data_IF_280160726147
#
_entry.id   IF_280160726147
#
_cell.length_a   1.000
_cell.length_b   1.000
_cell.length_c   1.000
_cell.angle_alpha   90.00
_cell.angle_beta   90.00
_cell.angle_gamma   90.00
#
_symmetry.space_group_name_H-M   'P 1'
#
loop_
_entity.id
_entity.type
_entity.pdbx_description
1 polymer ?
#
# COMPACT_ATOMS: atom_id res chain seq x y z
N UNK A 1 24.30 -18.18 21.55
CA UNK A 1 22.97 -16.23 21.13
C UNK A 1 22.60 -17.84 20.57
N UNK A 2 21.08 -17.71 20.76
CA UNK A 2 19.91 -18.28 19.77
C UNK A 2 19.65 -17.46 18.81
N UNK A 3 19.76 -17.72 17.81
CA UNK A 3 19.42 -16.90 16.58
C UNK A 3 17.99 -16.67 16.21
N UNK A 4 17.49 -15.62 16.45
CA UNK A 4 16.03 -15.40 16.41
C UNK A 4 15.48 -16.13 15.32
N UNK A 5 14.24 -16.43 15.43
CA UNK A 5 13.33 -16.90 14.08
C UNK A 5 13.37 -15.53 13.21
N UNK A 6 13.12 -15.86 12.24
CA UNK A 6 12.96 -15.20 10.99
C UNK A 6 11.36 -14.20 11.05
N UNK A 7 10.43 -14.59 11.69
CA UNK A 7 9.38 -14.22 12.31
C UNK A 7 9.22 -12.83 13.47
N UNK A 8 10.08 -13.51 14.62
CA UNK A 8 10.08 -12.28 15.33
C UNK A 8 11.34 -11.57 14.86
N UNK A 9 12.15 -11.86 13.96
CA UNK A 9 13.26 -10.98 13.63
C UNK A 9 12.63 -9.82 12.83
N UNK A 10 11.90 -9.77 12.18
CA UNK A 10 10.81 -9.36 11.30
C UNK A 10 10.05 -8.35 11.84
N UNK A 11 9.38 -8.81 12.62
CA UNK A 11 8.39 -8.39 13.83
C UNK A 11 9.38 -7.45 14.61
N UNK A 12 10.68 -7.22 15.49
CA UNK A 12 10.72 -6.60 15.69
C UNK A 12 11.74 -5.59 15.23
N UNK A 13 11.93 -5.34 13.68
CA UNK A 13 12.51 -4.53 13.05
C UNK A 13 10.95 -3.51 12.45
N UNK A 14 9.62 -4.16 12.19
CA UNK A 14 8.47 -3.38 12.23
C UNK A 14 8.32 -2.34 13.46
N UNK A 15 8.25 -2.79 14.36
CA UNK A 15 8.28 -2.31 15.87
C UNK A 15 9.50 -1.21 15.98
N UNK A 16 10.33 -1.55 15.83
CA UNK A 16 12.06 -0.53 15.58
C UNK A 16 11.24 0.61 14.88
N UNK A 17 11.18 -0.08 13.51
CA UNK A 17 11.08 1.24 12.56
C UNK A 17 9.41 2.20 12.93
N UNK A 18 8.53 1.96 13.54
CA UNK A 18 7.37 2.45 14.23
C UNK A 18 7.99 3.39 15.21
N UNK A 19 8.44 2.73 16.34
CA UNK A 19 8.94 3.57 17.48
C UNK A 19 9.99 4.70 16.77
N UNK A 20 11.04 4.76 16.12
CA UNK A 20 11.91 5.71 15.56
C UNK A 20 11.22 6.49 14.85
N UNK A 21 9.91 6.25 14.19
CA UNK A 21 9.12 7.15 13.40
C UNK A 21 9.41 7.32 11.87
N UNK A 22 10.13 6.08 11.42
CA UNK A 22 10.67 5.77 10.25
C UNK A 22 9.38 5.33 9.40
N UNK A 23 8.63 4.52 9.90
CA UNK A 23 7.04 4.20 9.44
C UNK A 23 6.31 5.00 10.27
N UNK A 24 5.13 5.37 9.31
CA UNK A 24 4.42 5.78 9.51
C UNK A 24 3.17 4.75 9.99
N UNK A 25 2.06 4.91 10.69
CA UNK A 25 0.49 4.05 11.22
C UNK A 25 0.31 3.19 9.49
N UNK A 26 0.19 3.68 7.98
CA UNK A 26 -0.35 3.42 7.45
C UNK A 26 0.90 2.23 6.66
N UNK A 27 2.28 2.46 6.99
CA UNK A 27 3.18 2.02 6.47
C UNK A 27 3.28 0.68 7.38
N UNK A 28 3.45 0.61 8.72
CA UNK A 28 3.47 -0.68 9.61
C UNK A 28 2.12 -1.35 9.38
N UNK A 29 0.56 -1.30 9.06
CA UNK A 29 -0.19 -1.73 8.95
C UNK A 29 0.05 -2.57 7.88
N UNK A 30 0.82 -2.00 6.68
CA UNK A 30 1.27 -3.27 5.43
C UNK A 30 2.34 -3.86 5.71
N UNK A 31 3.36 -3.57 6.54
CA UNK A 31 3.97 -4.39 7.07
C UNK A 31 3.80 -5.95 7.82
N UNK A 32 2.99 -5.26 8.64
CA UNK A 32 1.86 -6.25 9.46
C UNK A 32 1.22 -7.22 8.59
N UNK A 33 0.51 -6.44 7.86
CA UNK A 33 0.26 -8.38 6.47
C UNK A 33 1.16 -9.03 6.27
N UNK A 34 2.26 -8.13 5.63
CA UNK A 34 3.28 -8.95 5.51
C UNK A 34 3.84 -10.10 6.30
N UNK A 35 4.07 -9.90 7.71
CA UNK A 35 4.34 -10.56 8.75
C UNK A 35 3.29 -11.47 8.67
N UNK A 36 2.32 -11.28 8.71
CA UNK A 36 0.91 -12.68 9.02
C UNK A 36 0.96 -13.26 7.74
N UNK A 37 1.92 -12.90 6.77
CA UNK A 37 1.81 -13.63 5.93
C UNK A 37 3.18 -14.77 5.56
N UNK A 38 4.24 -14.22 5.92
CA UNK A 38 5.04 -14.71 6.57
C UNK A 38 5.03 -15.94 7.39
N UNK A 39 4.23 -15.54 8.36
CA UNK A 39 4.20 -16.89 9.61
C UNK A 39 3.50 -17.62 8.68
N UNK A 40 2.37 -17.38 8.37
CA UNK A 40 1.23 -18.47 7.59
C UNK A 40 2.21 -19.34 6.62
N UNK A 41 3.05 -18.82 5.48
CA UNK A 41 4.31 -19.51 4.68
C UNK A 41 4.98 -20.16 5.37
N UNK A 42 5.61 -19.92 6.75
CA UNK A 42 6.89 -20.58 7.34
C UNK A 42 6.18 -21.89 8.23
N UNK A 43 4.70 -21.61 8.70
CA UNK A 43 4.18 -22.35 9.60
C UNK A 43 3.64 -23.77 7.99
N UNK A 44 3.13 -23.85 7.33
CA UNK A 44 2.81 -24.32 6.67
C UNK A 44 3.88 -25.29 5.28
N UNK A 45 5.38 -24.48 5.33
CA UNK A 45 6.40 -25.22 4.98
C UNK A 45 6.88 -25.93 6.31
N UNK A 46 6.95 -25.88 7.70
CA UNK A 46 7.47 -26.58 8.19
C UNK A 46 8.84 -25.16 8.59
N UNK A 47 9.14 -24.21 8.53
CA UNK A 47 9.82 -23.50 8.98
C UNK A 47 9.99 -22.15 9.96
N UNK A 48 9.41 -22.70 11.03
CA UNK A 48 8.88 -21.61 11.67
C UNK A 48 9.92 -21.24 12.85
N UNK A 49 11.01 -22.07 12.88
CA UNK A 49 12.06 -21.71 13.42
C UNK A 49 13.38 -21.07 12.50
N UNK A 50 12.88 -21.38 11.21
CA UNK A 50 14.48 -20.67 10.51
C UNK A 50 14.48 -19.21 10.79
N UNK A 51 16.08 -19.03 11.22
CA UNK A 51 16.65 -17.94 11.29
C UNK A 51 16.53 -17.01 9.94
N UNK A 52 16.98 -15.79 9.56
CA UNK A 52 17.05 -14.79 8.59
C UNK A 52 18.34 -15.95 8.42
N UNK A 53 19.07 -15.93 8.62
CA UNK A 53 20.78 -15.92 7.62
C UNK A 53 20.03 -18.11 6.56
N UNK A 54 19.29 -18.58 7.40
CA UNK A 54 19.26 -19.66 6.91
C UNK A 54 17.64 -19.32 5.73
N UNK A 55 17.17 -18.55 5.37
CA UNK A 55 16.34 -18.00 4.44
C UNK A 55 16.84 -17.54 3.11
N UNK A 56 16.83 -18.78 2.36
CA UNK A 56 18.03 -18.13 1.26
C UNK A 56 16.82 -17.95 -0.20
N UNK A 57 17.72 -17.85 -1.21
CA UNK A 57 16.94 -17.49 -2.90
C UNK A 57 15.79 -18.94 -3.08
N UNK A 58 15.86 -19.59 -2.73
CA UNK A 58 15.25 -20.57 -3.25
C UNK A 58 13.73 -20.62 -2.16
N UNK A 59 13.52 -20.44 -1.06
CA UNK A 59 12.65 -20.06 0.14
C UNK A 59 12.16 -18.74 0.07
N UNK A 60 12.75 -18.04 -0.63
CA UNK A 60 12.44 -16.75 -1.24
C UNK A 60 11.34 -16.85 -2.43
N UNK A 61 12.08 -17.76 -3.47
CA UNK A 61 11.07 -17.99 -4.52
C UNK A 61 9.83 -18.52 -4.29
N UNK A 62 10.00 -19.77 -3.16
CA UNK A 62 8.43 -20.54 -2.57
C UNK A 62 7.68 -19.44 -2.06
N UNK A 63 8.45 -18.88 -1.28
CA UNK A 63 7.65 -17.52 -0.48
C UNK A 63 6.74 -16.39 -1.62
N UNK A 64 7.17 -16.53 -2.57
CA UNK A 64 6.52 -15.42 -3.69
C UNK A 64 5.52 -16.30 -4.48
N UNK A 65 6.11 -17.45 -4.42
CA UNK A 65 4.64 -18.99 -5.39
C UNK A 65 3.98 -18.69 -3.93
N UNK A 66 3.94 -18.82 -2.93
CA UNK A 66 2.78 -18.59 -1.96
C UNK A 66 1.68 -17.83 -2.00
N UNK A 67 2.30 -16.58 -2.29
CA UNK A 67 1.81 -15.33 -2.10
C UNK A 67 0.76 -14.77 -3.56
N UNK A 68 1.38 -15.49 -4.43
CA UNK A 68 0.44 -15.68 -5.50
C UNK A 68 -0.88 -16.92 -5.64
N UNK A 69 -0.27 -17.61 -4.62
CA UNK A 69 -1.47 -19.31 -4.94
C UNK A 69 -1.87 -19.33 -3.56
N UNK A 70 -1.73 -18.62 -2.33
CA UNK A 70 -2.16 -18.78 -0.82
C UNK A 70 -3.45 -18.92 -0.83
N UNK A 71 -4.50 -18.99 -1.76
CA UNK A 71 -5.81 -19.14 -1.90
C UNK A 71 -6.59 -20.53 -2.06
N UNK A 72 -5.35 -21.25 -2.54
CA UNK A 72 -5.85 -22.72 -2.95
C UNK A 72 -5.57 -23.24 -1.73
N UNK A 73 -4.70 -22.30 -0.43
CA UNK A 73 -4.44 -23.46 0.30
C UNK A 73 -5.20 -22.86 1.67
N UNK A 74 -6.27 -22.02 1.87
CA UNK A 74 -7.43 -21.58 2.61
C UNK A 74 -7.57 -22.83 2.92
N UNK A 75 -8.52 -23.81 2.33
CA UNK A 75 -9.36 -24.22 2.55
C UNK A 75 -8.46 -25.83 3.68
N UNK A 76 -7.42 -25.70 3.59
CA UNK A 76 -6.41 -26.89 4.04
C UNK A 76 -5.87 -26.82 5.16
N UNK A 77 -5.59 -25.31 5.06
CA UNK A 77 -5.16 -24.75 6.33
C UNK A 77 -5.84 -23.99 7.22
N UNK A 78 -7.19 -24.34 7.10
CA UNK A 78 -8.45 -23.35 7.68
C UNK A 78 -8.34 -22.44 8.75
N UNK A 79 -7.19 -23.63 10.09
CA UNK A 79 -6.98 -22.87 11.51
C UNK A 79 -5.88 -21.68 11.12
N UNK A 80 -5.34 -21.59 10.17
CA UNK A 80 -4.42 -20.16 10.14
C UNK A 80 -5.16 -19.02 9.42
N UNK A 81 -5.96 -19.00 9.28
CA UNK A 81 -7.14 -18.01 9.03
C UNK A 81 -8.41 -17.78 9.80
N UNK A 82 -8.63 -18.39 11.31
CA UNK A 82 -10.00 -18.20 12.04
C UNK A 82 -9.85 -16.84 12.42
N UNK A 83 -8.92 -16.16 12.71
CA UNK A 83 -8.58 -14.58 13.41
C UNK A 83 -8.72 -13.66 12.11
N UNK A 84 -8.55 -14.22 10.89
CA UNK A 84 -9.15 -12.70 9.83
C UNK A 84 -10.48 -12.35 9.79
N UNK A 85 -10.99 -11.60 9.81
CA UNK A 85 -11.90 -10.69 8.68
C UNK A 85 -12.41 -11.63 7.82
N UNK A 86 -13.39 -12.41 6.95
CA UNK A 86 -13.73 -12.95 5.81
C UNK A 86 -13.54 -12.15 5.03
N UNK A 87 -13.53 -10.61 4.62
CA UNK A 87 -13.34 -9.84 3.73
C UNK A 87 -11.59 -10.08 3.20
N UNK A 88 -10.80 -10.23 4.05
CA UNK A 88 -9.07 -10.10 4.17
C UNK A 88 -8.93 -11.71 3.57
N UNK A 89 -9.41 -12.49 3.53
CA UNK A 89 -9.12 -14.39 3.34
C UNK A 89 -9.10 -14.43 2.14
N UNK A 90 -7.60 -14.98 1.26
CA UNK A 90 -7.73 -14.81 0.16
C UNK A 90 -8.59 -15.74 -0.56
N UNK A 91 -9.38 -15.05 -1.43
CA UNK A 91 -10.37 -16.32 -2.40
C UNK A 91 -10.12 -16.14 -4.21
N UNK A 92 -9.03 -15.64 -4.37
CA UNK A 92 -8.26 -15.25 -6.34
C UNK A 92 -6.93 -15.50 -5.57
N UNK A 93 -5.61 -15.60 -6.71
CA UNK A 93 -4.64 -14.89 -7.05
C UNK A 93 -4.75 -13.53 -7.02
N UNK A 94 -3.57 -13.46 -6.28
CA UNK A 94 -3.37 -11.50 -5.81
C UNK A 94 -2.53 -11.68 -7.39
N UNK A 95 -2.57 -10.11 -7.16
CA UNK A 95 -2.06 -9.55 -8.57
C UNK A 95 -0.86 -9.32 -8.22
N UNK A 96 0.26 -9.16 -9.67
CA UNK A 96 1.35 -8.97 -9.79
C UNK A 96 2.04 -8.02 -8.93
N UNK A 97 1.58 -6.94 -9.06
CA UNK A 97 1.83 -5.32 -8.29
C UNK A 97 1.71 -5.51 -6.69
N UNK A 98 0.67 -6.07 -5.78
CA UNK A 98 0.65 -6.40 -4.96
C UNK A 98 1.79 -7.87 -4.28
N UNK A 99 1.91 -8.84 -4.98
CA UNK A 99 3.54 -9.43 -4.74
C UNK A 99 4.66 -8.59 -4.79
N UNK A 100 4.48 -7.78 -5.74
CA UNK A 100 6.06 -7.35 -5.98
C UNK A 100 6.32 -6.26 -4.66
N UNK A 101 5.23 -5.62 -4.67
CA UNK A 101 5.00 -4.75 -3.45
C UNK A 101 5.71 -5.55 -2.20
N UNK A 102 5.02 -6.78 -1.77
CA UNK A 102 5.19 -6.98 -0.94
C UNK A 102 7.04 -7.96 -0.64
N UNK A 103 7.58 -8.20 -1.66
CA UNK A 103 8.80 -8.67 -1.90
C UNK A 103 9.50 -7.17 -1.82
N UNK A 104 9.39 -6.43 -2.62
CA UNK A 104 9.86 -4.84 -2.04
C UNK A 104 10.00 -4.71 -0.73
N UNK A 105 9.14 -4.97 0.52
CA UNK A 105 9.22 -4.48 1.65
C UNK A 105 9.93 -5.27 2.60
N UNK A 106 9.80 -7.18 2.24
CA UNK A 106 10.56 -7.85 2.34
C UNK A 106 12.38 -7.94 2.40
N UNK A 107 12.83 -7.42 0.57
CA UNK A 107 13.78 -6.72 0.28
C UNK A 107 14.45 -5.90 1.42
N UNK A 108 13.43 -4.70 1.37
CA UNK A 108 14.27 -3.59 2.31
C UNK A 108 14.61 -4.27 3.57
N UNK A 109 13.75 -5.09 4.27
CA UNK A 109 14.21 -5.76 5.82
C UNK A 109 15.60 -6.44 5.44
N UNK A 110 15.54 -7.38 4.37
CA UNK A 110 16.73 -8.46 4.51
C UNK A 110 18.08 -7.43 3.74
N UNK A 111 17.94 -5.99 3.47
CA UNK A 111 18.74 -5.20 2.99
C UNK A 111 19.37 -4.41 4.63
N UNK A 112 18.03 -4.42 5.26
CA UNK A 112 18.76 -3.80 7.03
C UNK A 112 19.68 -4.69 7.47
N UNK A 113 19.23 -6.04 7.38
CA UNK A 113 19.88 -7.22 8.29
C UNK A 113 21.71 -7.19 8.16
N UNK A 114 21.52 -7.23 6.61
CA UNK A 114 22.91 -7.33 5.80
C UNK A 114 23.58 -5.64 5.98
N UNK A 115 23.57 -4.51 6.11
CA UNK A 115 23.65 -3.56 6.38
C UNK A 115 23.98 -3.39 7.90
N UNK A 116 23.61 -3.87 8.74
CA UNK A 116 23.53 -4.35 10.27
C UNK A 116 24.82 -5.75 10.42
N UNK A 117 25.32 -6.40 9.55
CA UNK A 117 26.03 -7.62 9.84
C UNK A 117 25.52 -9.03 10.33
N UNK A 118 23.92 -8.42 10.22
CA UNK A 118 23.20 -9.72 10.98
C UNK A 118 23.33 -11.11 10.18
N UNK A 119 23.47 -10.96 8.62
CA UNK A 119 23.63 -11.62 7.94
C UNK A 119 24.35 -11.34 6.82
N UNK A 120 25.27 -12.68 5.81
CA UNK A 120 25.99 -12.27 5.35
C UNK A 120 25.79 -11.67 3.85
N UNK A 121 24.59 -12.48 3.60
CA UNK A 121 24.42 -11.68 2.24
C UNK A 121 22.68 -12.07 2.32
N UNK A 122 22.18 -10.59 1.57
CA UNK A 122 20.56 -10.92 1.38
C UNK A 122 20.02 -11.85 0.27
N UNK A 123 19.20 -12.80 0.64
CA UNK A 123 18.81 -13.33 -0.04
C UNK A 123 18.15 -13.19 -1.68
N UNK A 124 17.78 -11.66 -1.86
CA UNK A 124 17.56 -11.34 -3.14
C UNK A 124 19.24 -10.46 -4.13
N UNK A 125 20.27 -10.81 -3.26
CA UNK A 125 21.07 -10.55 -4.28
C UNK A 125 21.82 -11.81 -4.73
N UNK A 126 21.32 -12.77 -3.98
CA UNK A 126 21.78 -14.25 -4.85
C UNK A 126 20.62 -14.80 -5.84
N UNK A 127 19.90 -13.93 -5.93
CA UNK A 127 18.68 -13.66 -7.00
C UNK A 127 19.45 -14.55 -8.63
N UNK A 128 20.87 -13.71 -8.72
CA UNK A 128 21.46 -13.48 -10.22
C UNK A 128 20.40 -13.00 -11.46
N UNK A 129 20.48 -13.83 -12.29
CA UNK A 129 19.37 -13.94 -13.73
C UNK A 129 17.97 -13.67 -13.05
N UNK A 130 17.50 -14.90 -12.38
CA UNK A 130 16.07 -15.10 -11.39
C UNK A 130 15.50 -13.71 -11.16
N UNK A 131 15.95 -12.78 -10.66
CA UNK A 131 15.91 -11.27 -10.28
C UNK A 131 14.62 -10.84 -10.79
N UNK A 132 14.69 -10.89 -11.94
CA UNK A 132 14.05 -10.04 -12.65
C UNK A 132 12.65 -10.82 -12.66
N UNK A 133 12.48 -12.32 -12.76
CA UNK A 133 11.53 -12.67 -12.78
C UNK A 133 10.48 -12.93 -11.08
N UNK A 134 11.78 -12.90 -10.46
CA UNK A 134 11.04 -13.38 -8.52
C UNK A 134 10.54 -11.89 -8.62
N UNK A 135 11.51 -10.40 -8.59
CA UNK A 135 10.95 -9.29 -7.84
C UNK A 135 10.28 -8.70 -8.85
N UNK A 136 9.74 -9.05 -10.14
CA UNK A 136 8.41 -8.36 -11.28
C UNK A 136 8.37 -7.25 -11.09
N UNK A 137 8.23 -6.71 -12.43
CA UNK A 137 7.95 -4.71 -12.37
C UNK A 137 7.17 -4.57 -12.43
N UNK A 138 6.06 -4.32 -11.50
CA UNK A 138 4.76 -3.34 -11.82
C UNK A 138 4.55 -3.15 -12.85
N UNK A 139 3.17 -3.77 -12.92
CA UNK A 139 2.66 -2.60 -14.60
C UNK A 139 1.41 -2.12 -13.63
N UNK A 140 1.14 -1.31 -14.38
CA UNK A 140 -0.01 -0.47 -14.35
C UNK A 140 -0.42 0.06 -15.50
N UNK A 141 -1.95 -0.06 -15.95
CA UNK A 141 -2.71 0.05 -17.25
C UNK A 141 -2.25 1.89 -17.24
N UNK A 142 -3.05 2.12 -18.28
CA UNK A 142 -3.16 3.30 -18.89
C UNK A 142 -4.35 3.86 -17.73
N UNK A 143 -3.60 5.90 -17.18
CA UNK A 143 -4.82 6.10 -16.28
C UNK A 143 -5.97 6.30 -17.06
N UNK A 144 -7.03 6.04 -16.47
CA UNK A 144 -8.37 6.29 -17.14
C UNK A 144 -8.95 7.27 -16.48
N UNK A 145 -9.09 8.51 -17.48
CA UNK A 145 -9.38 9.71 -17.02
C UNK A 145 -10.85 10.84 -18.07
N UNK A 146 -11.41 11.39 -17.24
CA UNK A 146 -12.56 11.89 -18.09
C UNK A 146 -12.14 12.84 -19.03
N UNK A 147 -12.03 13.21 -20.51
CA UNK A 147 -12.12 14.19 -21.12
C UNK A 147 -12.95 15.27 -20.95
N UNK A 148 -12.46 16.33 -21.03
CA UNK A 148 -13.33 17.88 -21.22
C UNK A 148 -14.57 17.54 -21.58
N UNK A 149 -15.27 16.94 -22.67
CA UNK A 149 -16.66 16.66 -23.49
C UNK A 149 -17.01 15.32 -22.23
N UNK A 150 -16.81 14.86 -22.15
CA UNK A 150 -17.23 13.58 -20.91
C UNK A 150 -17.35 14.19 -19.56
N UNK A 151 -16.95 15.58 -19.23
CA UNK A 151 -16.77 16.16 -18.04
C UNK A 151 -18.10 17.15 -18.62
N UNK A 152 -18.07 17.45 -19.38
CA UNK A 152 -18.98 18.28 -19.94
C UNK A 152 -20.54 17.44 -19.60
N UNK A 153 -20.49 16.49 -20.59
CA UNK A 153 -21.77 15.38 -20.37
C UNK A 153 -22.00 14.99 -19.06
N UNK A 154 -21.68 14.98 -18.52
CA UNK A 154 -21.26 14.25 -16.99
C UNK A 154 -22.74 15.27 -16.06
N UNK A 155 -21.84 16.47 -16.57
CA UNK A 155 -22.17 17.81 -15.59
C UNK A 155 -23.92 17.99 -15.99
N UNK A 156 -23.89 17.85 -17.20
CA UNK A 156 -25.33 18.33 -18.30
C UNK A 156 -26.51 16.90 -18.35
N UNK A 157 -26.10 15.82 -17.67
CA UNK A 157 -26.61 14.65 -17.34
C UNK A 157 -27.99 14.38 -16.32
N UNK A 158 -28.48 14.49 -16.49
CA UNK A 158 -29.93 14.34 -15.54
C UNK A 158 -29.47 12.86 -14.52
N UNK A 159 -29.48 12.69 -13.29
CA UNK A 159 -29.41 11.64 -12.48
C UNK A 159 -30.89 11.70 -11.42
N UNK A 160 -30.89 10.38 -11.11
CA UNK A 160 -32.02 10.35 -10.28
C UNK A 160 -31.46 11.05 -8.92
N UNK A 161 -32.51 11.63 -8.34
CA UNK A 161 -32.12 12.39 -7.03
C UNK A 161 -31.23 12.02 -6.45
N UNK A 162 -31.13 10.78 -5.60
CA UNK A 162 -30.44 9.95 -4.85
C UNK A 162 -28.90 9.67 -5.25
N UNK A 163 -29.05 10.31 -6.18
CA UNK A 163 -27.22 10.22 -6.97
C UNK A 163 -27.02 11.70 -7.52
N UNK A 164 -27.45 12.65 -7.01
CA UNK A 164 -27.49 13.95 -7.83
C UNK A 164 -26.57 14.42 -6.65
N UNK A 165 -26.24 14.75 -4.97
CA UNK A 165 -24.96 15.09 -4.64
C UNK A 165 -23.92 13.83 -4.72
N UNK A 166 -23.72 12.67 -4.92
CA UNK A 166 -22.46 12.21 -5.68
C UNK A 166 -22.12 12.69 -6.94
N UNK A 167 -22.80 12.74 -7.68
CA UNK A 167 -22.49 13.72 -8.99
C UNK A 167 -21.71 14.85 -8.91
N UNK A 168 -22.31 15.92 -8.04
CA UNK A 168 -22.11 17.04 -7.76
C UNK A 168 -20.52 16.92 -6.81
N UNK A 169 -20.45 16.29 -5.82
CA UNK A 169 -19.32 15.92 -5.18
C UNK A 169 -18.13 15.10 -6.33
N UNK A 170 -18.58 14.25 -7.28
CA UNK A 170 -17.59 13.79 -7.69
C UNK A 170 -17.43 15.30 -9.22
N UNK A 171 -18.12 15.96 -9.41
CA UNK A 171 -17.65 17.36 -10.70
C UNK A 171 -16.89 18.51 -9.66
N UNK A 172 -17.02 18.42 -8.55
CA UNK A 172 -16.37 19.30 -7.91
C UNK A 172 -14.90 18.91 -7.19
N UNK A 173 -15.23 17.24 -7.16
CA UNK A 173 -13.59 16.76 -6.68
C UNK A 173 -12.71 16.75 -7.49
N UNK A 174 -13.13 16.32 -9.43
CA UNK A 174 -12.83 16.38 -10.47
C UNK A 174 -12.07 17.88 -10.59
N UNK A 175 -12.62 19.00 -10.58
CA UNK A 175 -12.64 20.57 -10.49
C UNK A 175 -11.19 20.97 -9.61
N UNK A 176 -11.27 20.17 -8.26
CA UNK A 176 -10.25 20.82 -7.72
C UNK A 176 -9.02 19.79 -8.11
N UNK A 177 -9.08 18.78 -8.58
CA UNK A 177 -7.71 18.03 -9.05
C UNK A 177 -7.54 17.31 -7.46
N UNK A 178 -7.89 17.39 -6.44
CA UNK A 178 -7.55 16.70 -4.72
C UNK A 178 -8.07 15.56 -5.06
N UNK A 179 -7.31 14.88 -4.03
CA UNK A 179 -7.22 13.31 -3.88
C UNK A 179 -8.45 13.31 -2.80
N UNK A 180 -9.57 12.23 -2.74
CA UNK A 180 -10.59 11.90 -2.09
C UNK A 180 -10.60 12.11 -0.74
N UNK A 181 -9.27 11.68 0.07
CA UNK A 181 -9.01 11.80 1.17
C UNK A 181 -8.85 13.23 1.75
N UNK A 182 -8.24 14.05 0.87
CA UNK A 182 -8.45 15.63 1.16
C UNK A 182 -9.59 16.27 0.56
N UNK A 183 -10.22 15.48 -0.06
CA UNK A 183 -11.87 16.34 -0.42
C UNK A 183 -13.04 15.98 0.50
N UNK A 184 -12.42 14.74 1.40
CA UNK A 184 -13.53 14.48 2.57
C UNK A 184 -13.36 15.72 3.56
N UNK A 185 -11.99 16.09 4.19
CA UNK A 185 -11.82 17.16 5.06
C UNK A 185 -12.19 18.80 4.36
N UNK A 186 -12.86 19.03 3.35
CA UNK A 186 -13.12 20.04 3.14
C UNK A 186 -14.42 20.77 3.62
N UNK A 187 -14.53 22.13 4.18
CA UNK A 187 -15.77 22.72 4.84
C UNK A 187 -15.71 23.80 4.22
N UNK A 188 -16.55 24.63 4.87
CA UNK A 188 -16.71 26.09 3.90
C UNK A 188 -15.50 26.89 4.80
N UNK A 189 -14.89 26.71 5.79
CA UNK A 189 -13.54 27.31 6.35
C UNK A 189 -12.94 27.49 5.67
N UNK A 190 -12.59 26.63 4.48
CA UNK A 190 -11.54 26.27 3.50
C UNK A 190 -11.86 27.27 2.75
N UNK A 191 -12.89 28.22 2.32
CA UNK A 191 -13.13 28.74 1.26
C UNK A 191 -12.63 30.26 1.63
N UNK A 192 -11.94 31.17 0.78
CA UNK A 192 -11.46 32.44 1.09
C UNK A 192 -11.65 33.28 -0.63
N UNK A 193 -12.14 34.29 -0.06
CA UNK A 193 -12.47 35.05 -1.15
C UNK A 193 -11.28 36.33 -1.61
N UNK A 194 -10.67 35.98 -2.47
CA UNK A 194 -9.42 37.01 -2.81
C UNK A 194 -10.47 37.86 -4.14
N UNK A 195 -9.87 39.48 -4.46
CA UNK A 195 -10.18 40.03 -5.47
C UNK A 195 -11.61 39.02 -6.50
N UNK A 196 -12.36 39.29 -5.69
CA UNK A 196 -13.68 39.05 -5.83
C UNK A 196 -13.94 37.48 -5.96
N UNK A 197 -12.98 36.66 -6.56
CA UNK A 197 -12.72 34.79 -7.04
C UNK A 197 -12.95 34.22 -4.93
N UNK A 198 -13.44 33.21 -5.34
CA UNK A 198 -13.68 32.41 -4.23
C UNK A 198 -12.29 31.33 -4.72
N UNK A 199 -11.62 30.92 -3.83
CA UNK A 199 -10.49 29.99 -3.37
C UNK A 199 -10.37 29.10 -2.60
N UNK A 200 -10.75 27.56 -2.82
CA UNK A 200 -10.67 26.69 -1.74
C UNK A 200 -8.99 26.49 -1.18
N UNK A 201 -8.58 26.54 -0.24
CA UNK A 201 -6.99 26.70 0.39
C UNK A 201 -7.09 24.97 1.25
N UNK A 202 -6.19 24.19 1.16
CA UNK A 202 -6.26 23.10 1.94
C UNK A 202 -4.57 22.78 2.01
N UNK A 203 -4.63 21.73 3.40
CA UNK A 203 -3.10 21.48 3.44
C UNK A 203 -2.91 19.63 2.93
N UNK A 204 -2.55 19.22 2.08
CA UNK A 204 -2.98 18.03 1.98
C UNK A 204 -2.71 16.97 2.83
N UNK A 205 -3.17 16.15 3.32
CA UNK A 205 -2.83 15.33 4.34
C UNK A 205 -1.94 14.19 4.10
N UNK A 206 -1.25 13.89 3.00
CA UNK A 206 -0.37 12.68 2.17
C UNK A 206 0.93 13.61 3.05
N UNK A 207 1.20 14.80 2.77
CA UNK A 207 2.31 16.04 2.63
C UNK A 207 2.54 16.50 3.98
N UNK A 208 1.36 16.35 4.77
CA UNK A 208 1.98 16.55 6.41
C UNK A 208 2.76 15.91 6.47
N UNK A 209 3.24 15.08 6.81
CA UNK A 209 3.96 13.95 7.57
C UNK A 209 5.63 13.77 6.96
N UNK A 210 5.53 14.03 5.66
CA UNK A 210 7.07 14.03 5.04
C UNK A 210 8.19 15.07 4.80
N UNK A 211 7.55 16.36 5.36
CA UNK A 211 8.44 17.50 5.16
C UNK A 211 7.73 18.88 6.16
N UNK A 212 8.74 19.34 6.96
CA UNK A 212 8.34 20.30 7.94
C UNK A 212 8.03 21.12 6.77
N UNK A 213 7.78 21.71 5.67
CA UNK A 213 7.44 22.46 4.76
C UNK A 213 6.42 22.59 4.75
N UNK A 214 5.02 22.85 4.99
CA UNK A 214 3.41 22.79 4.84
C UNK A 214 3.48 23.44 3.54
N UNK A 215 3.15 23.02 2.67
CA UNK A 215 2.70 23.53 1.26
C UNK A 215 1.23 23.26 0.81
N UNK A 216 0.45 24.71 1.08
CA UNK A 216 -0.84 25.20 1.21
C UNK A 216 -0.95 24.95 -0.33
N UNK A 217 -2.18 24.10 -0.51
CA UNK A 217 -2.55 24.49 -1.72
C UNK A 217 -4.06 25.14 -2.21
N UNK A 218 -4.30 25.65 -2.91
CA UNK A 218 -4.86 26.95 -3.39
C UNK A 218 -5.35 27.09 -4.62
N UNK A 219 -6.82 26.83 -4.83
CA UNK A 219 -7.30 26.15 -5.87
C UNK A 219 -9.05 27.36 -6.48
N UNK A 220 -8.90 28.08 -7.67
CA UNK A 220 -9.71 28.66 -8.02
C UNK A 220 -10.93 27.87 -7.69
N UNK A 221 -12.07 28.10 -7.41
CA UNK A 221 -13.62 27.50 -7.56
C UNK A 221 -14.43 28.23 -8.81
N UNK A 222 -13.52 27.66 -10.14
CA UNK A 222 -14.36 28.35 -11.31
C UNK A 222 -15.76 28.06 -11.36
N UNK A 223 -17.19 29.26 -11.20
CA UNK A 223 -18.22 28.99 -11.88
C UNK A 223 -17.98 28.17 -13.13
N UNK A 224 -18.53 27.10 -13.44
CA UNK A 224 -19.10 26.13 -14.24
C UNK A 224 -20.07 26.91 -15.04
N UNK A 225 -19.92 27.30 -16.29
CA UNK A 225 -21.10 27.61 -16.72
C UNK A 225 -21.99 26.42 -17.13
#
# INVERSE_FOLDING_TARGET
ESSESLHNRLNLYIEQCYKDGIFGEGRKKHYDVLLRELNRFLIINNLSDITPTYFNNEKLILFRDFLFNEYILVDKYRGLYVDMNNRNIPTSPRGQNTVATKLKKLQAFFNELESNDEIPVSPFRKLGKQRKTVMMKEQYDEPIFLTKAEFIKLQNTDVPSSLQETKDAFLLQCSLGCRIGDFQTLSFDNIAIEEDIPFIHYLPHKTLKENDTRIEIKTPLMRFA
#
